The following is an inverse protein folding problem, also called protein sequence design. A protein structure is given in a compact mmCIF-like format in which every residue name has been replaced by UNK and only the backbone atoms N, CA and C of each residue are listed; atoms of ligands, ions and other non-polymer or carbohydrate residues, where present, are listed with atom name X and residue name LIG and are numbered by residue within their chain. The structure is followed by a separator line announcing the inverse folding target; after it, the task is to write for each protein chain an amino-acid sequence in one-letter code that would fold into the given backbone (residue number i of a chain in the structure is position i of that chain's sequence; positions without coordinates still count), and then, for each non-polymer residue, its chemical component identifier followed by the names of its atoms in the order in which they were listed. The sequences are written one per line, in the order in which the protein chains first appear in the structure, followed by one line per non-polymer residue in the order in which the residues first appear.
data_IF_961481848615
#
_entry.id   IF_961481848615
#
_cell.length_a   1.000
_cell.length_b   1.000
_cell.length_c   1.000
_cell.angle_alpha   90.00
_cell.angle_beta   90.00
_cell.angle_gamma   90.00
#
_symmetry.space_group_name_H-M   'P 1'
#
loop_
_entity.id
_entity.type
_entity.pdbx_description
1 polymer ?
#
# COMPACT_ATOMS: atom_id res chain seq x y z
N UNK A 1 -8.70 14.98 -28.44
CA UNK A 1 -9.25 13.83 -27.49
C UNK A 1 -8.64 14.24 -26.59
N UNK A 2 -9.49 14.20 -25.52
CA UNK A 2 -8.48 14.41 -23.99
C UNK A 2 -8.53 12.88 -23.15
N UNK A 3 -7.16 12.60 -22.93
CA UNK A 3 -7.09 11.36 -21.91
C UNK A 3 -7.51 11.50 -20.89
N UNK A 4 -8.96 11.37 -20.64
CA UNK A 4 -8.89 10.91 -18.63
C UNK A 4 -8.09 9.48 -17.62
N UNK A 5 -7.38 10.24 -16.78
CA UNK A 5 -6.80 9.39 -15.88
C UNK A 5 -7.37 9.17 -14.78
N UNK A 6 -7.84 8.36 -14.17
CA UNK A 6 -8.21 8.13 -12.69
C UNK A 6 -7.19 7.76 -12.48
N UNK A 7 -7.11 8.13 -10.71
CA UNK A 7 -6.20 7.41 -9.80
C UNK A 7 -7.07 6.71 -8.58
N UNK A 8 -7.04 5.81 -7.90
CA UNK A 8 -8.08 6.03 -6.66
C UNK A 8 -6.54 4.60 -5.81
N UNK A 9 -6.27 5.36 -5.00
CA UNK A 9 -5.23 4.92 -3.87
C UNK A 9 -5.70 4.60 -2.54
N UNK A 10 -6.09 3.03 -1.69
CA UNK A 10 -6.45 2.32 -1.12
C UNK A 10 -5.23 2.72 0.30
N UNK A 11 -5.45 2.71 1.38
CA UNK A 11 -4.31 2.64 2.42
C UNK A 11 -4.63 2.13 3.38
N UNK A 12 -4.61 0.69 3.75
CA UNK A 12 -4.90 0.06 5.19
C UNK A 12 -3.58 -0.17 6.21
N UNK A 13 -3.77 0.67 7.42
CA UNK A 13 -2.76 0.10 8.38
C UNK A 13 -3.56 -0.40 9.76
N UNK A 14 -2.58 -1.63 9.68
CA UNK A 14 -3.22 -2.83 10.74
C UNK A 14 -2.34 -3.04 11.97
N UNK A 15 -2.61 -2.51 12.91
CA UNK A 15 -1.61 -2.84 14.13
C UNK A 15 -1.92 -3.34 15.19
N UNK A 16 -0.92 -4.96 14.74
CA UNK A 16 -1.32 -6.18 15.93
C UNK A 16 0.28 -6.18 16.44
N UNK A 17 0.40 -7.47 16.93
CA UNK A 17 1.88 -8.03 17.13
C UNK A 17 3.00 -7.87 16.12
N UNK A 18 2.58 -7.62 15.12
CA UNK A 18 3.40 -7.40 13.69
C UNK A 18 2.72 -6.11 13.78
N UNK A 19 3.10 -5.16 12.36
CA UNK A 19 2.28 -3.71 11.62
C UNK A 19 2.40 -4.10 10.45
N UNK A 20 0.97 -3.76 9.88
CA UNK A 20 1.42 -4.05 8.21
C UNK A 20 0.50 -2.73 7.43
N UNK A 21 1.14 -2.36 6.48
CA UNK A 21 1.07 -1.46 5.96
C UNK A 21 0.92 -2.09 4.44
N UNK A 22 -0.79 -2.42 3.62
CA UNK A 22 -1.47 -2.34 2.68
C UNK A 22 -1.60 -1.08 1.92
N UNK A 23 -0.77 -1.07 0.65
CA UNK A 23 -1.39 -0.34 -0.82
C UNK A 23 -1.88 -0.26 -1.74
N UNK A 24 -2.81 -0.20 -2.59
CA UNK A 24 -3.82 -0.12 -3.91
C UNK A 24 -3.28 0.57 -4.38
N UNK A 25 -3.21 0.82 -5.62
CA UNK A 25 -2.94 1.95 -6.70
C UNK A 25 -3.55 1.17 -7.92
N UNK A 26 -4.94 2.14 -8.28
CA UNK A 26 -5.94 1.62 -9.48
C UNK A 26 -5.63 3.09 -10.29
N UNK A 27 -4.96 2.36 -11.47
CA UNK A 27 -4.59 3.71 -12.56
C UNK A 27 -5.65 3.07 -13.79
N UNK A 28 -6.75 4.14 -14.00
CA UNK A 28 -7.55 3.50 -15.34
C UNK A 28 -7.10 5.24 -16.04
N UNK A 29 -6.99 4.51 -17.61
CA UNK A 29 -6.44 5.66 -18.10
C UNK A 29 -7.34 5.08 -19.92
N UNK A 30 -8.00 6.26 -20.22
CA UNK A 30 -9.07 5.52 -21.45
C UNK A 30 -9.78 4.47 -21.50
N UNK A 31 -10.38 4.15 -20.41
CA UNK A 31 -10.73 2.40 -21.05
C UNK A 31 -9.73 1.69 -20.18
N UNK A 32 -8.66 1.41 -20.38
CA UNK A 32 -7.72 0.61 -19.92
C UNK A 32 -7.28 0.61 -18.05
N UNK A 33 -7.81 -0.32 -17.33
CA UNK A 33 -7.67 -0.70 -15.97
C UNK A 33 -6.06 -0.90 -15.96
N UNK A 34 -4.98 -0.34 -14.58
CA UNK A 34 -4.32 -1.11 -14.27
C UNK A 34 -4.18 -1.48 -12.82
N UNK A 35 -4.11 -2.36 -12.72
CA UNK A 35 -3.58 -2.04 -10.80
C UNK A 35 -2.54 -2.82 -10.29
N UNK A 36 -2.11 -2.22 -9.54
CA UNK A 36 -0.91 -2.81 -8.64
C UNK A 36 -0.85 -2.66 -7.16
N UNK A 37 -0.74 -3.44 -6.62
CA UNK A 37 -0.81 -3.37 -5.26
C UNK A 37 0.42 -4.16 -4.57
N UNK A 38 0.83 -3.51 -3.34
CA UNK A 38 1.94 -3.97 -2.34
C UNK A 38 1.77 -3.68 -0.95
N UNK A 39 2.38 -5.20 0.02
CA UNK A 39 2.06 -5.02 1.24
C UNK A 39 3.39 -4.67 2.20
N UNK A 40 3.79 -3.95 2.84
CA UNK A 40 4.93 -3.84 3.69
C UNK A 40 4.60 -4.42 4.77
N UNK A 41 5.30 -5.17 5.73
CA UNK A 41 5.42 -5.77 6.86
C UNK A 41 6.34 -5.39 8.12
N UNK A 42 6.19 -4.66 8.88
CA UNK A 42 6.92 -3.99 9.78
C UNK A 42 6.60 -4.42 11.26
N UNK A 43 8.16 -5.83 10.83
CA UNK A 43 8.20 -6.55 11.87
C UNK A 43 9.02 -5.67 13.25
N UNK A 44 8.40 -5.81 14.68
CA UNK A 44 9.19 -4.97 15.67
C UNK A 44 10.03 -6.10 16.09
N UNK A 45 11.36 -5.65 15.50
CA UNK A 45 12.41 -6.34 16.40
C UNK A 45 12.66 -5.52 18.02
N UNK A 46 11.99 -5.89 19.01
CA UNK A 46 12.58 -5.30 20.22
C UNK A 46 15.02 -5.51 20.17
N UNK A 47 15.11 -4.64 19.54
CA UNK A 47 16.36 -4.67 20.65
C UNK A 47 16.38 -4.60 21.85
N UNK A 48 16.61 -5.98 22.52
CA UNK A 48 17.06 -5.48 23.26
C UNK A 48 18.84 -5.40 23.75
N UNK A 49 18.12 -4.00 24.21
CA UNK A 49 19.67 -3.40 24.90
C UNK A 49 20.42 -4.49 25.73
N UNK A 50 21.94 -5.04 25.39
CA UNK A 50 22.41 -5.39 26.69
C UNK A 50 23.06 -4.61 27.74
N UNK A 51 22.47 -4.77 29.14
CA UNK A 51 22.97 -3.98 30.09
C UNK A 51 24.57 -4.59 30.27
#
# INVERSE_FOLDING_TARGET
MRQIFGINVELDITKKCTSYITMQINLTKSGQDFCAGWRIIMLRRRYLMPS
#
